data_IF_950354644655
#
_entry.id   IF_950354644655
#
_cell.length_a   1.000
_cell.length_b   1.000
_cell.length_c   1.000
_cell.angle_alpha   90.00
_cell.angle_beta   90.00
_cell.angle_gamma   90.00
#
_symmetry.space_group_name_H-M   'P 1'
#
loop_
_entity.id
_entity.type
_entity.pdbx_description
1 polymer ?
#
# COMPACT_ATOMS: atom_id res chain seq x y z
N UNK A 1 23.21 46.74 -2.44
CA UNK A 1 24.21 46.73 -1.70
C UNK A 1 25.00 45.25 -1.21
N UNK A 2 25.68 44.90 -1.88
CA UNK A 2 26.63 43.20 -1.40
C UNK A 2 26.12 42.46 -1.05
N UNK A 3 26.13 41.72 -1.90
CA UNK A 3 26.37 40.17 -1.91
C UNK A 3 26.62 39.54 -0.73
N UNK A 4 26.35 38.31 -0.37
CA UNK A 4 28.06 37.03 -0.14
C UNK A 4 27.26 35.84 0.20
N UNK A 5 27.70 35.18 -1.56
CA UNK A 5 28.06 33.80 -1.53
C UNK A 5 28.44 33.01 -0.65
N UNK A 6 28.04 31.86 0.19
CA UNK A 6 29.12 31.13 0.74
C UNK A 6 28.77 29.45 -0.29
N UNK A 7 30.23 29.42 -0.75
CA UNK A 7 30.54 27.97 -1.45
C UNK A 7 31.02 27.10 -0.16
N UNK A 8 30.55 25.97 -0.23
CA UNK A 8 31.52 25.61 0.92
C UNK A 8 31.99 23.96 -0.10
N UNK A 9 33.79 24.05 0.09
CA UNK A 9 34.15 23.47 -0.81
C UNK A 9 34.21 21.91 0.10
N UNK A 10 34.40 21.01 -1.01
CA UNK A 10 34.69 19.63 -0.13
C UNK A 10 36.06 19.27 -0.24
N UNK A 11 37.13 19.40 1.04
CA UNK A 11 38.53 18.35 1.23
C UNK A 11 38.23 17.12 1.27
N UNK A 12 38.73 17.26 -0.38
CA UNK A 12 39.72 15.21 -1.13
C UNK A 12 41.15 15.46 -0.04
N UNK A 13 41.53 14.42 0.75
CA UNK A 13 42.39 13.86 1.38
C UNK A 13 43.00 13.03 0.31
N UNK A 14 44.13 13.64 -0.17
CA UNK A 14 45.58 13.15 -0.85
C UNK A 14 45.81 12.14 0.41
N UNK A 15 45.93 10.63 -0.07
CA UNK A 15 47.18 10.00 0.57
C UNK A 15 48.49 9.76 -0.33
N UNK A 16 49.41 10.17 0.22
CA UNK A 16 51.34 9.86 -0.30
C UNK A 16 52.01 8.80 -0.33
N UNK A 17 52.09 8.33 -1.32
CA UNK A 17 53.08 7.10 -1.37
C UNK A 17 54.10 7.06 -0.92
N UNK A 18 54.52 6.58 -0.06
CA UNK A 18 55.79 6.66 0.62
C UNK A 18 56.93 5.40 -0.32
N UNK A 19 57.86 5.52 -1.43
CA UNK A 19 59.10 4.96 -1.96
C UNK A 19 59.89 4.44 -0.78
N UNK A 20 60.34 3.47 -1.26
CA UNK A 20 61.67 2.79 -1.05
C UNK A 20 61.37 1.27 -0.53
N UNK A 21 62.40 0.55 -0.51
CA UNK A 21 63.57 -0.09 -1.48
C UNK A 21 63.94 -1.10 -1.93
N UNK A 22 64.74 -1.35 -3.27
CA UNK A 22 66.20 -1.89 -3.31
C UNK A 22 65.85 -3.41 -3.61
N UNK A 23 65.66 -3.70 -5.06
CA UNK A 23 66.66 -4.42 -6.00
C UNK A 23 67.75 -5.34 -5.48
N UNK A 24 68.63 -6.50 -6.34
CA UNK A 24 68.06 -7.19 -7.11
C UNK A 24 68.84 -8.37 -7.15
N UNK A 25 68.75 -9.93 -7.42
CA UNK A 25 69.44 -10.51 -7.90
C UNK A 25 69.05 -11.58 -9.17
N UNK A 26 69.63 -11.51 -10.15
CA UNK A 26 70.00 -11.67 -11.56
C UNK A 26 70.10 -13.67 -11.13
N UNK A 27 69.53 -14.88 -11.60
CA UNK A 27 70.33 -15.73 -12.77
C UNK A 27 69.84 -17.03 -12.78
N UNK A 28 69.58 -17.10 -14.06
CA UNK A 28 70.19 -18.03 -15.65
C UNK A 28 69.49 -18.91 -15.08
N UNK A 29 68.44 -19.94 -15.70
CA UNK A 29 68.17 -21.44 -15.81
C UNK A 29 67.76 -21.67 -17.04
N UNK A 30 68.33 -21.55 -18.45
CA UNK A 30 67.97 -22.39 -19.37
C UNK A 30 67.64 -23.65 -19.20
N UNK A 31 66.18 -23.72 -19.22
CA UNK A 31 66.20 -25.29 -19.61
C UNK A 31 65.07 -25.81 -20.93
N UNK A 32 65.43 -26.17 -21.96
CA UNK A 32 64.80 -26.28 -23.14
C UNK A 32 63.72 -27.47 -22.72
N UNK A 33 62.70 -27.38 -22.27
CA UNK A 33 61.59 -28.56 -22.64
C UNK A 33 60.94 -28.24 -23.67
N UNK A 34 61.38 -29.31 -24.98
CA UNK A 34 60.41 -29.34 -26.04
C UNK A 34 59.24 -29.76 -25.47
N UNK A 35 58.17 -29.41 -25.23
CA UNK A 35 57.00 -30.13 -25.31
C UNK A 35 55.93 -29.76 -26.52
N UNK A 36 55.81 -31.29 -27.12
CA UNK A 36 54.80 -30.72 -28.08
C UNK A 36 53.21 -30.51 -27.92
N UNK A 37 53.16 -29.03 -28.47
CA UNK A 37 51.97 -28.59 -28.81
C UNK A 37 51.29 -29.05 -29.77
N UNK A 38 50.52 -30.13 -29.72
CA UNK A 38 49.40 -30.35 -30.35
C UNK A 38 48.69 -29.22 -30.28
N UNK A 39 48.58 -28.26 -31.33
CA UNK A 39 47.55 -27.61 -31.78
C UNK A 39 46.04 -28.26 -32.08
N UNK A 40 45.71 -28.31 -31.44
CA UNK A 40 44.25 -28.35 -31.95
C UNK A 40 44.10 -27.46 -32.36
N UNK A 41 44.00 -27.82 -33.80
CA UNK A 41 43.52 -26.57 -34.72
C UNK A 41 41.63 -26.81 -34.36
N UNK A 42 40.91 -26.22 -33.56
CA UNK A 42 40.00 -25.03 -33.77
C UNK A 42 39.53 -24.36 -34.70
N UNK A 43 39.41 -25.44 -35.79
CA UNK A 43 38.57 -24.67 -37.15
C UNK A 43 37.66 -24.01 -36.57
N UNK A 44 37.39 -22.73 -36.30
CA UNK A 44 36.84 -21.70 -35.78
C UNK A 44 36.33 -21.11 -37.37
N UNK A 45 35.85 -22.07 -37.97
CA UNK A 45 35.28 -21.73 -39.50
C UNK A 45 33.95 -21.85 -39.49
N UNK A 46 32.80 -21.62 -38.47
CA UNK A 46 31.53 -20.97 -38.60
C UNK A 46 31.07 -19.04 -38.25
N UNK A 47 31.50 -18.75 -39.22
CA UNK A 47 30.80 -17.56 -39.41
C UNK A 47 29.35 -17.49 -39.46
N UNK A 48 28.09 -17.54 -38.78
CA UNK A 48 27.18 -18.07 -39.26
C UNK A 48 26.25 -19.10 -38.75
N UNK A 49 25.66 -18.88 -37.14
CA UNK A 49 24.17 -19.36 -37.33
C UNK A 49 24.38 -20.86 -36.76
N UNK A 50 25.19 -20.86 -35.63
CA UNK A 50 24.74 -22.36 -34.91
C UNK A 50 23.44 -22.27 -34.54
N UNK A 51 22.58 -23.49 -34.09
CA UNK A 51 21.35 -23.47 -33.49
C UNK A 51 21.73 -22.93 -32.23
N UNK A 52 20.61 -21.68 -31.70
CA UNK A 52 20.72 -21.31 -30.69
C UNK A 52 20.19 -22.31 -29.48
N UNK A 53 20.36 -22.42 -28.38
CA UNK A 53 19.62 -23.07 -27.27
C UNK A 53 20.02 -22.09 -25.94
N UNK A 54 18.91 -21.72 -25.12
CA UNK A 54 18.54 -21.41 -23.66
C UNK A 54 18.59 -22.33 -22.80
N UNK A 55 19.91 -22.13 -21.86
CA UNK A 55 19.45 -23.31 -20.73
C UNK A 55 18.90 -22.54 -19.47
N UNK A 56 19.37 -21.04 -19.31
CA UNK A 56 18.88 -20.39 -18.21
C UNK A 56 19.00 -19.53 -18.26
N UNK A 57 18.22 -18.54 -17.45
CA UNK A 57 18.04 -17.51 -17.36
C UNK A 57 17.85 -16.84 -16.01
N UNK A 58 19.32 -15.52 -15.51
CA UNK A 58 19.51 -15.62 -14.16
C UNK A 58 19.04 -13.80 -14.21
N UNK A 59 18.70 -13.50 -12.65
CA UNK A 59 18.61 -12.04 -12.58
C UNK A 59 20.16 -11.45 -12.19
N UNK A 60 20.39 -9.98 -13.04
CA UNK A 60 21.43 -9.85 -12.52
C UNK A 60 21.30 -8.15 -11.76
N UNK A 61 21.26 -8.46 -10.25
CA UNK A 61 21.30 -7.32 -9.43
C UNK A 61 22.69 -7.60 -8.49
N UNK A 62 23.71 -6.36 -8.57
CA UNK A 62 24.42 -5.92 -7.51
C UNK A 62 23.95 -6.35 -6.19
N UNK A 63 22.61 -5.43 -5.64
CA UNK A 63 21.90 -5.52 -4.58
C UNK A 63 21.49 -6.80 -3.91
N UNK A 64 21.40 -7.89 -5.21
CA UNK A 64 20.96 -9.37 -4.46
C UNK A 64 21.71 -9.98 -3.27
N UNK A 65 21.18 -10.67 -2.40
CA UNK A 65 21.90 -10.97 -1.38
C UNK A 65 21.83 -12.45 -2.03
N UNK A 66 21.41 -13.41 -3.24
CA UNK A 66 21.64 -14.12 -3.43
C UNK A 66 22.52 -13.76 -5.06
N UNK A 67 23.46 -14.54 -5.51
CA UNK A 67 24.64 -14.04 -6.50
C UNK A 67 23.80 -15.61 -7.44
N UNK A 68 23.66 -15.25 -8.81
CA UNK A 68 23.16 -16.74 -9.82
C UNK A 68 21.74 -16.62 -9.53
N UNK A 69 21.23 -15.91 -9.06
CA UNK A 69 19.29 -15.81 -9.17
C UNK A 69 18.88 -16.56 -10.25
N UNK A 70 18.05 -17.90 -10.69
CA UNK A 70 18.09 -18.20 -11.40
C UNK A 70 16.50 -17.73 -11.42
N UNK A 71 15.57 -17.22 -12.58
CA UNK A 71 14.41 -16.53 -12.97
C UNK A 71 14.01 -17.23 -13.95
N UNK A 72 12.43 -17.37 -13.78
CA UNK A 72 11.41 -17.80 -14.30
C UNK A 72 10.38 -16.66 -14.93
N UNK A 73 10.91 -15.16 -14.52
CA UNK A 73 9.93 -13.59 -15.21
C UNK A 73 11.30 -12.39 -14.59
N UNK A 74 11.17 -11.70 -15.23
CA UNK A 74 11.86 -10.08 -15.10
C UNK A 74 10.72 -9.35 -14.88
N UNK A 75 10.94 -8.45 -14.60
CA UNK A 75 10.67 -6.91 -14.44
C UNK A 75 10.87 -5.71 -15.78
N UNK A 76 10.35 -4.95 -15.94
CA UNK A 76 10.58 -3.94 -16.70
C UNK A 76 11.66 -3.23 -16.33
N UNK A 77 12.94 -2.81 -16.97
CA UNK A 77 14.42 -2.84 -16.37
C UNK A 77 15.34 -3.46 -15.87
N UNK A 78 15.57 -4.46 -15.47
CA UNK A 78 15.90 -5.42 -15.01
C UNK A 78 16.61 -6.15 -16.18
N UNK A 79 18.48 -6.46 -15.46
CA UNK A 79 19.39 -6.82 -16.52
C UNK A 79 19.41 -8.28 -16.39
N UNK A 80 19.40 -9.23 -17.44
CA UNK A 80 19.27 -10.56 -17.26
C UNK A 80 20.48 -11.10 -17.63
N UNK A 81 21.01 -12.04 -17.61
CA UNK A 81 22.34 -13.28 -17.70
C UNK A 81 21.29 -14.17 -18.79
N UNK A 82 21.61 -14.63 -19.83
CA UNK A 82 21.06 -15.45 -20.39
C UNK A 82 21.96 -16.45 -20.36
N UNK A 83 22.08 -17.92 -20.06
CA UNK A 83 23.00 -18.80 -20.41
C UNK A 83 22.50 -20.15 -21.53
N UNK A 84 23.22 -20.28 -22.23
CA UNK A 84 22.77 -21.24 -23.57
C UNK A 84 23.92 -21.99 -24.32
N UNK A 85 23.49 -21.64 -25.66
CA UNK A 85 24.69 -22.07 -26.37
C UNK A 85 24.33 -21.32 -27.99
N UNK A 86 25.46 -20.69 -28.83
CA UNK A 86 24.74 -20.52 -29.94
C UNK A 86 24.67 -19.37 -30.50
N UNK A 87 25.25 -18.30 -29.29
CA UNK A 87 25.25 -16.88 -29.15
C UNK A 87 25.81 -16.23 -29.96
N UNK A 88 27.12 -16.55 -30.76
CA UNK A 88 28.24 -16.16 -31.42
C UNK A 88 27.02 -15.75 -32.95
N UNK A 89 27.31 -14.39 -33.55
CA UNK A 89 26.54 -14.25 -34.32
C UNK A 89 24.84 -14.01 -34.55
N UNK A 90 24.43 -13.76 -32.83
CA UNK A 90 23.20 -13.53 -32.91
C UNK A 90 22.84 -11.15 -33.14
N UNK A 91 22.20 -11.71 -33.77
CA UNK A 91 21.65 -9.99 -34.70
C UNK A 91 20.25 -9.52 -34.03
N UNK A 92 19.76 -10.34 -33.27
CA UNK A 92 18.55 -9.59 -32.92
C UNK A 92 18.10 -10.44 -31.84
N UNK A 93 17.44 -9.67 -30.89
CA UNK A 93 16.55 -10.03 -29.52
C UNK A 93 15.52 -9.42 -29.44
N UNK A 94 14.12 -10.42 -29.15
CA UNK A 94 12.81 -9.27 -29.08
C UNK A 94 12.55 -9.90 -27.94
N UNK A 95 11.87 -9.27 -26.83
CA UNK A 95 11.27 -9.58 -25.67
C UNK A 95 9.89 -8.84 -25.32
N UNK A 96 8.55 -10.10 -25.65
CA UNK A 96 7.36 -9.53 -25.92
C UNK A 96 6.98 -9.16 -26.72
N UNK A 97 7.98 -9.49 -28.03
CA UNK A 97 7.50 -9.17 -29.30
C UNK A 97 8.89 -7.45 -29.78
N UNK A 98 9.02 -7.17 -28.76
CA UNK A 98 10.10 -5.48 -29.00
C UNK A 98 11.44 -6.23 -29.27
N UNK A 99 11.84 -5.22 -29.84
CA UNK A 99 13.18 -5.16 -30.32
C UNK A 99 13.81 -4.42 -29.48
N UNK A 100 14.87 -5.33 -28.65
CA UNK A 100 15.89 -4.86 -27.35
C UNK A 100 16.77 -5.09 -28.02
N UNK A 101 17.62 -3.99 -27.61
CA UNK A 101 19.03 -3.33 -27.78
C UNK A 101 19.78 -4.20 -26.52
N UNK A 102 21.22 -5.31 -27.01
CA UNK A 102 22.16 -5.82 -26.23
C UNK A 102 23.62 -4.92 -26.87
N UNK A 103 24.75 -5.48 -25.84
CA UNK A 103 25.61 -5.09 -26.81
C UNK A 103 26.77 -6.03 -26.62
N UNK A 104 27.01 -6.71 -27.88
CA UNK A 104 27.77 -7.35 -28.68
C UNK A 104 29.13 -7.88 -27.37
N UNK A 105 29.42 -7.14 -27.08
CA UNK A 105 31.17 -7.11 -26.11
C UNK A 105 30.38 -8.49 -24.82
N UNK A 106 29.21 -7.92 -24.10
CA UNK A 106 28.73 -8.88 -23.48
C UNK A 106 27.95 -10.47 -24.22
N UNK A 107 28.30 -10.38 -25.24
CA UNK A 107 28.02 -11.98 -25.97
C UNK A 107 29.14 -12.23 -26.00
N UNK A 108 29.37 -13.96 -25.20
CA UNK A 108 30.23 -15.11 -25.89
C UNK A 108 29.40 -15.89 -26.69
N UNK A 109 29.88 -17.25 -26.79
CA UNK A 109 28.61 -18.38 -26.99
C UNK A 109 27.99 -18.78 -26.60
N UNK A 110 27.98 -18.86 -24.81
CA UNK A 110 27.50 -19.52 -23.56
C UNK A 110 27.01 -18.86 -22.93
N UNK A 111 26.61 -17.35 -23.14
CA UNK A 111 26.36 -16.70 -22.32
C UNK A 111 26.09 -14.80 -22.88
N UNK A 112 24.72 -14.38 -22.28
CA UNK A 112 25.03 -12.48 -22.70
C UNK A 112 24.04 -12.14 -21.85
N UNK A 113 24.38 -10.59 -21.64
CA UNK A 113 23.55 -9.98 -21.00
C UNK A 113 22.98 -9.29 -21.88
N UNK A 114 21.45 -9.22 -20.99
CA UNK A 114 20.23 -8.30 -21.58
C UNK A 114 19.59 -7.50 -21.01
N UNK A 115 19.08 -6.20 -21.26
CA UNK A 115 18.31 -5.66 -20.29
C UNK A 115 16.69 -5.46 -20.73
N UNK A 116 15.70 -5.46 -20.13
CA UNK A 116 14.32 -5.66 -20.95
C UNK A 116 13.92 -4.05 -20.41
N UNK A 117 13.55 -3.87 -21.55
CA UNK A 117 13.08 -2.45 -22.07
C UNK A 117 12.12 -2.00 -21.68
N UNK A 118 12.38 -0.62 -20.43
CA UNK A 118 11.18 0.03 -19.72
C UNK A 118 9.72 0.15 -20.80
N UNK A 119 9.95 0.40 -22.27
CA UNK A 119 8.84 0.30 -23.19
C UNK A 119 8.78 -1.02 -23.79
N UNK A 120 8.94 -2.15 -23.20
CA UNK A 120 8.81 -3.64 -23.47
C UNK A 120 7.09 -3.57 -23.24
N UNK A 121 6.51 -3.79 -24.11
CA UNK A 121 4.96 -4.10 -23.93
C UNK A 121 5.03 -5.24 -23.17
N UNK A 122 3.79 -5.15 -22.45
CA UNK A 122 2.89 -6.38 -21.19
C UNK A 122 2.07 -6.30 -21.55
N UNK A 123 0.96 -6.22 -20.74
CA UNK A 123 -0.47 -7.01 -20.90
C UNK A 123 -1.10 -6.23 -22.74
N UNK A 124 -0.27 -5.47 -23.57
CA UNK A 124 -0.50 -4.93 -24.26
C UNK A 124 0.43 -5.81 -25.35
N UNK A 125 1.25 -6.51 -25.06
CA UNK A 125 1.68 -7.40 -26.25
C UNK A 125 1.24 -8.04 -27.01
N UNK A 126 1.29 -8.67 -28.39
CA UNK A 126 0.65 -9.31 -29.07
C UNK A 126 0.68 -10.61 -28.59
N UNK A 127 -0.54 -11.53 -28.36
CA UNK A 127 -0.74 -12.94 -27.73
C UNK A 127 0.31 -13.47 -28.16
N UNK A 128 0.55 -13.48 -29.35
CA UNK A 128 1.31 -14.70 -29.65
C UNK A 128 2.86 -14.60 -29.85
N UNK A 129 3.06 -13.69 -28.88
CA UNK A 129 4.49 -13.33 -28.52
C UNK A 129 4.74 -12.63 -26.67
N UNK A 130 3.58 -12.93 -26.28
CA UNK A 130 3.68 -12.67 -25.03
C UNK A 130 4.32 -13.61 -24.35
N UNK A 131 4.71 -12.98 -22.75
CA UNK A 131 5.68 -14.11 -22.39
C UNK A 131 6.84 -14.57 -22.79
N UNK A 132 7.69 -14.22 -23.95
CA UNK A 132 8.33 -15.15 -24.71
C UNK A 132 9.77 -13.82 -24.60
N UNK A 133 11.11 -14.30 -25.07
CA UNK A 133 12.36 -13.84 -25.32
C UNK A 133 12.49 -14.81 -26.64
N UNK A 134 12.84 -14.07 -28.10
CA UNK A 134 12.90 -14.51 -29.59
C UNK A 134 14.13 -13.93 -30.03
N UNK A 135 15.27 -15.30 -29.89
CA UNK A 135 16.80 -14.74 -30.68
C UNK A 135 16.70 -14.88 -31.85
N UNK A 136 17.08 -14.22 -32.51
CA UNK A 136 17.37 -14.48 -34.03
C UNK A 136 18.97 -14.09 -34.42
N UNK A 137 20.02 -14.92 -35.16
CA UNK A 137 20.82 -14.75 -36.11
C UNK A 137 20.37 -15.03 -37.69
N UNK A 138 21.39 -14.99 -38.51
CA UNK A 138 20.95 -15.00 -39.96
C UNK A 138 20.45 -16.32 -40.62
N UNK A 139 20.45 -17.29 -39.73
CA UNK A 139 20.06 -18.63 -40.28
C UNK A 139 19.14 -19.50 -39.72
N UNK A 140 18.58 -19.21 -37.96
CA UNK A 140 18.15 -19.56 -37.25
C UNK A 140 17.30 -18.05 -36.22
N UNK A 141 15.92 -18.83 -35.75
CA UNK A 141 15.34 -18.52 -34.78
C UNK A 141 15.33 -19.27 -33.74
N UNK A 142 15.37 -18.95 -32.31
CA UNK A 142 15.15 -20.04 -31.03
C UNK A 142 13.91 -18.76 -29.77
N UNK A 143 12.49 -19.47 -29.75
CA UNK A 143 11.74 -18.82 -28.79
C UNK A 143 11.39 -19.33 -27.79
N UNK A 144 11.98 -18.37 -26.40
CA UNK A 144 12.23 -19.08 -24.96
C UNK A 144 11.11 -18.46 -24.44
N UNK A 145 9.99 -19.15 -23.54
CA UNK A 145 8.95 -18.88 -22.84
C UNK A 145 9.28 -18.39 -21.67
N UNK A 146 9.28 -16.82 -21.12
CA UNK A 146 9.74 -16.24 -19.99
C UNK A 146 8.77 -14.96 -20.04
N UNK A 147 8.30 -15.17 -18.76
CA UNK A 147 7.20 -14.20 -18.34
C UNK A 147 7.73 -12.79 -18.16
N UNK A 148 7.34 -12.20 -18.78
CA UNK A 148 7.71 -10.20 -18.00
C UNK A 148 6.83 -9.12 -17.52
N UNK A 149 6.58 -8.95 -16.65
CA UNK A 149 5.97 -8.28 -15.60
C UNK A 149 6.54 -6.69 -15.79
N UNK A 150 5.34 -6.01 -15.26
CA UNK A 150 5.71 -4.32 -14.87
C UNK A 150 5.62 -4.11 -13.89
N UNK A 151 5.35 -3.18 -13.77
CA UNK A 151 6.09 -3.01 -11.61
C UNK A 151 4.97 -3.83 -11.12
N UNK A 152 5.93 -3.91 -9.70
CA UNK A 152 5.52 -5.11 -8.39
C UNK A 152 3.81 -4.16 -8.07
N UNK A 153 2.54 -5.59 -7.91
CA UNK A 153 1.65 -4.53 -7.45
C UNK A 153 2.03 -4.33 -6.17
N UNK A 154 1.04 -3.15 -5.90
CA UNK A 154 0.87 -3.07 -4.26
C UNK A 154 -1.26 -2.62 -4.43
N UNK A 155 -1.59 -2.68 -3.00
CA UNK A 155 -2.78 -2.35 -2.65
C UNK A 155 -2.82 -1.17 -1.60
N UNK A 156 -3.32 -0.07 -1.79
CA UNK A 156 -3.31 1.04 -1.31
C UNK A 156 -4.61 1.32 -0.32
N UNK A 157 -5.90 0.85 -0.99
CA UNK A 157 -7.23 0.08 -0.02
C UNK A 157 -8.17 -0.41 -0.40
N UNK A 158 -9.30 -0.63 0.33
CA UNK A 158 -10.24 -1.64 0.10
C UNK A 158 -11.57 -0.99 0.50
N UNK A 159 -12.72 -0.88 -0.28
CA UNK A 159 -13.47 0.11 -0.20
C UNK A 159 -14.61 -0.61 1.08
N UNK A 160 -14.30 -1.78 1.03
CA UNK A 160 -15.27 -2.10 2.73
C UNK A 160 -14.54 -3.50 3.44
N UNK A 161 -13.63 -3.00 4.64
CA UNK A 161 -13.16 -4.24 5.07
C UNK A 161 -14.36 -4.61 6.00
N UNK A 162 -14.92 -4.69 6.16
CA UNK A 162 -16.05 -5.35 7.11
C UNK A 162 -17.57 -5.87 6.58
N UNK A 163 -17.07 -6.73 5.12
CA UNK A 163 -18.10 -6.58 4.23
C UNK A 163 -18.80 -7.97 4.92
N UNK A 164 -20.68 -8.50 4.52
CA UNK A 164 -20.85 -9.19 4.65
C UNK A 164 -20.46 -10.48 3.41
N UNK A 165 -20.79 -11.32 3.74
CA UNK A 165 -20.57 -12.41 2.51
C UNK A 165 -21.46 -11.91 1.78
N UNK A 166 -20.81 -12.54 0.34
CA UNK A 166 -21.22 -12.34 -0.82
C UNK A 166 -21.45 -10.86 -1.09
N UNK A 167 -20.65 -9.64 -0.46
CA UNK A 167 -20.92 -8.68 -1.22
C UNK A 167 -19.79 -8.57 -2.11
N UNK A 168 -19.68 -7.53 -3.01
CA UNK A 168 -18.36 -7.47 -3.73
C UNK A 168 -18.06 -6.15 -2.71
N UNK A 169 -16.36 -6.57 -2.95
CA UNK A 169 -15.60 -5.03 -2.27
C UNK A 169 -14.80 -4.60 -3.85
N UNK A 170 -14.06 -3.73 -3.90
CA UNK A 170 -13.26 -3.16 -4.67
C UNK A 170 -11.75 -2.61 -3.77
N UNK A 171 -11.15 -3.29 -4.29
CA UNK A 171 -9.59 -3.08 -3.46
C UNK A 171 -8.90 -2.57 -5.13
N UNK A 172 -8.04 -1.19 -4.27
CA UNK A 172 -7.33 -0.14 -5.17
C UNK A 172 -6.16 -0.46 -5.01
N UNK A 173 -5.44 -0.20 -6.12
CA UNK A 173 -4.20 0.11 -6.08
C UNK A 173 -3.17 0.57 -6.90
N UNK A 174 -1.73 -0.28 -7.44
CA UNK A 174 -1.74 -0.46 -8.89
C UNK A 174 -1.01 -1.92 -9.03
N UNK A 175 -0.81 -2.17 -11.01
CA UNK A 175 -0.60 -3.59 -10.96
C UNK A 175 -1.60 -4.42 -10.31
N UNK A 176 -2.62 -4.31 -10.34
CA UNK A 176 -3.72 -5.52 -10.18
C UNK A 176 -3.80 -5.68 -11.28
N UNK A 177 -3.56 -6.13 -12.74
CA UNK A 177 -3.78 -6.63 -13.55
C UNK A 177 -4.43 -8.31 -13.70
N UNK A 178 -5.47 -8.47 -14.19
CA UNK A 178 -5.39 -9.99 -14.60
C UNK A 178 -4.87 -10.71 -13.65
N UNK A 179 -6.05 -10.36 -12.02
CA UNK A 179 -5.58 -11.19 -11.00
C UNK A 179 -6.55 -12.05 -11.17
N UNK A 180 -6.01 -13.54 -10.55
CA UNK A 180 -6.39 -14.69 -10.91
C UNK A 180 -6.74 -15.82 -9.69
N UNK A 181 -6.63 -15.06 -8.74
CA UNK A 181 -6.43 -15.47 -7.05
C UNK A 181 -6.56 -14.30 -6.34
N UNK A 182 -7.52 -14.64 -5.32
CA UNK A 182 -7.42 -14.02 -3.72
C UNK A 182 -7.63 -14.50 -2.87
N UNK A 183 -6.85 -14.66 -1.92
CA UNK A 183 -7.10 -15.30 -0.43
C UNK A 183 -7.37 -14.58 0.85
N UNK A 184 -8.60 -14.95 1.65
CA UNK A 184 -8.69 -13.93 1.96
C UNK A 184 -8.78 -14.44 3.65
N UNK A 185 -8.27 -13.80 4.67
CA UNK A 185 -8.17 -14.46 6.16
C UNK A 185 -8.94 -15.51 6.81
N UNK A 186 -8.14 -16.62 6.87
CA UNK A 186 -8.36 -17.69 7.32
C UNK A 186 -8.20 -18.70 6.33
N UNK A 187 -7.44 -18.53 5.10
CA UNK A 187 -7.00 -18.93 4.31
C UNK A 187 -8.16 -19.34 3.01
N UNK A 188 -9.25 -18.44 3.52
CA UNK A 188 -10.56 -18.80 2.31
C UNK A 188 -10.13 -17.66 0.93
N UNK A 189 -9.58 -19.03 0.12
CA UNK A 189 -9.62 -18.39 -1.78
C UNK A 189 -10.84 -18.60 -2.44
N UNK A 190 -10.57 -17.71 -3.28
CA UNK A 190 -11.15 -17.42 -4.45
C UNK A 190 -10.81 -17.19 -6.04
N UNK A 191 -10.98 -17.74 -6.95
CA UNK A 191 -10.63 -17.58 -7.99
C UNK A 191 -11.46 -16.96 -9.39
N UNK A 192 -13.09 -17.05 -8.70
CA UNK A 192 -14.00 -16.66 -9.22
C UNK A 192 -14.65 -15.56 -8.67
N UNK A 193 -15.62 -14.42 -9.76
CA UNK A 193 -15.99 -13.34 -9.36
C UNK A 193 -15.14 -12.29 -8.95
N UNK A 194 -14.00 -12.10 -9.73
CA UNK A 194 -12.76 -11.67 -9.84
C UNK A 194 -13.13 -10.31 -11.21
N UNK A 195 -12.99 -8.93 -11.09
CA UNK A 195 -12.92 -8.68 -12.42
C UNK A 195 -11.57 -7.52 -12.26
N UNK A 196 -10.79 -7.75 -12.91
CA UNK A 196 -9.75 -6.76 -13.14
C UNK A 196 -10.17 -5.28 -13.72
N UNK A 197 -9.53 -3.95 -12.96
CA UNK A 197 -9.17 -2.91 -14.52
C UNK A 197 -8.35 -2.96 -15.42
N UNK A 198 -8.51 -2.71 -16.53
CA UNK A 198 -7.67 -2.84 -17.61
C UNK A 198 -5.87 -1.79 -17.40
N UNK A 199 -6.39 -1.05 -16.39
CA UNK A 199 -4.88 -0.06 -16.08
C UNK A 199 -4.50 -0.95 -14.85
N UNK A 200 -5.09 -1.95 -14.14
CA UNK A 200 -4.93 -2.40 -13.08
C UNK A 200 -4.62 -1.17 -11.46
N UNK A 201 -5.52 -0.27 -11.81
CA UNK A 201 -5.70 0.50 -10.37
C UNK A 201 -6.73 0.01 -9.96
N UNK A 202 -7.14 -0.87 -9.95
CA UNK A 202 -8.19 -1.56 -8.97
C UNK A 202 -8.94 -3.00 -9.79
N UNK A 203 -9.74 -3.75 -8.24
CA UNK A 203 -10.20 -4.90 -8.86
C UNK A 203 -11.66 -5.30 -7.71
N UNK A 204 -12.21 -5.66 -8.47
CA UNK A 204 -13.67 -6.00 -7.91
C UNK A 204 -13.62 -7.79 -7.42
N UNK A 205 -14.06 -7.84 -6.08
CA UNK A 205 -14.07 -9.52 -5.83
C UNK A 205 -15.33 -9.52 -4.72
N UNK A 206 -16.15 -10.94 -5.11
CA UNK A 206 -16.93 -10.81 -4.16
C UNK A 206 -16.52 -11.90 -3.08
N UNK A 207 -16.84 -11.49 -1.61
CA UNK A 207 -16.40 -12.18 -0.48
C UNK A 207 -17.46 -13.00 -0.14
N UNK A 208 -16.57 -14.81 0.33
CA UNK A 208 -16.99 -16.24 0.36
C UNK A 208 -17.40 -15.85 1.72
N UNK A 209 -17.67 -16.96 1.85
CA UNK A 209 -18.53 -17.27 3.42
C UNK A 209 -16.85 -18.18 3.74
N UNK A 210 -17.11 -18.09 5.63
CA UNK A 210 -16.08 -18.79 6.14
C UNK A 210 -14.76 -17.65 6.46
N UNK A 211 -14.34 -16.16 5.99
CA UNK A 211 -13.80 -15.62 5.82
C UNK A 211 -13.42 -14.98 7.25
N UNK A 212 -12.15 -15.71 8.41
CA UNK A 212 -11.99 -15.49 9.61
C UNK A 212 -11.98 -14.23 9.91
N UNK A 213 -13.07 -13.96 10.78
CA UNK A 213 -13.04 -12.76 11.69
C UNK A 213 -11.98 -12.06 12.89
N UNK A 214 -10.68 -13.23 12.95
CA UNK A 214 -9.49 -12.87 13.71
C UNK A 214 -9.22 -11.62 12.63
N UNK A 215 -9.62 -11.73 11.36
CA UNK A 215 -9.02 -10.46 10.22
C UNK A 215 -7.70 -10.92 9.65
N UNK A 216 -6.90 -10.28 9.26
CA UNK A 216 -5.81 -10.68 8.65
C UNK A 216 -5.73 -9.79 6.97
N UNK A 217 -4.42 -9.95 6.21
CA UNK A 217 -4.30 -9.60 5.17
C UNK A 217 -5.40 -10.36 3.98
N UNK A 218 -5.64 -9.98 2.96
CA UNK A 218 -5.56 -10.06 1.91
C UNK A 218 -4.15 -10.56 1.02
N UNK A 219 -4.54 -11.75 0.48
CA UNK A 219 -3.15 -12.19 -0.46
C UNK A 219 -3.72 -11.76 -1.93
N UNK A 220 -3.43 -11.46 -2.41
CA UNK A 220 -3.51 -10.90 -4.49
C UNK A 220 -2.81 -11.52 -5.17
N UNK A 221 -2.74 -12.60 -6.19
CA UNK A 221 -2.31 -13.10 -7.28
C UNK A 221 -3.11 -12.18 -8.52
N UNK A 222 -1.80 -11.43 -9.25
CA UNK A 222 -2.17 -10.45 -10.26
C UNK A 222 -0.86 -11.22 -11.17
N UNK A 223 -1.03 -11.06 -12.51
CA UNK A 223 -0.18 -10.96 -13.85
C UNK A 223 0.87 -9.98 -13.33
N UNK A 224 1.25 -9.49 -12.61
CA UNK A 224 2.39 -8.65 -12.14
C UNK A 224 2.57 -9.24 -10.91
N UNK A 225 2.72 -10.65 -10.35
CA UNK A 225 3.22 -11.24 -9.10
C UNK A 225 2.10 -11.32 -7.97
N UNK A 226 2.67 -11.45 -6.82
CA UNK A 226 1.57 -11.41 -5.52
C UNK A 226 1.97 -10.42 -4.59
N UNK A 227 1.22 -9.89 -3.94
CA UNK A 227 0.71 -8.88 -3.03
C UNK A 227 -0.15 -8.87 -1.91
N UNK A 228 0.79 -8.59 -0.81
CA UNK A 228 -0.90 -8.44 0.36
C UNK A 228 -1.37 -6.95 0.49
N UNK A 229 -2.42 -7.00 0.95
CA UNK A 229 -2.96 -5.94 1.78
C UNK A 229 -2.64 -5.62 3.11
N UNK A 230 -3.11 -4.41 3.92
CA UNK A 230 -2.66 -4.13 5.42
C UNK A 230 -3.23 -5.18 6.38
N UNK A 231 -3.09 -5.90 7.46
CA UNK A 231 -3.90 -6.70 8.07
C UNK A 231 -5.11 -6.46 8.82
N UNK A 232 -5.78 -5.93 8.34
CA UNK A 232 -7.09 -5.42 8.96
C UNK A 232 -8.44 -5.42 8.39
N UNK A 233 -8.58 -6.47 7.15
CA UNK A 233 -9.72 -7.24 6.86
C UNK A 233 -10.54 -8.30 7.57
N UNK A 234 -11.62 -7.50 7.86
CA UNK A 234 -12.82 -8.82 8.57
C UNK A 234 -12.22 -8.72 10.53
N UNK A 235 -11.56 -7.72 10.72
CA UNK A 235 -10.76 -7.68 11.82
C UNK A 235 -11.91 -7.14 13.34
N UNK A 236 -12.75 -8.25 13.57
CA UNK A 236 -13.63 -7.77 14.79
C UNK A 236 -13.26 -7.57 15.47
N UNK A 237 -12.31 -8.33 16.16
CA UNK A 237 -11.87 -8.38 17.23
C UNK A 237 -11.50 -6.74 17.84
N UNK A 238 -11.17 -5.75 16.52
CA UNK A 238 -10.69 -4.36 16.68
C UNK A 238 -12.01 -3.67 17.15
N UNK A 239 -13.17 -4.23 17.09
CA UNK A 239 -13.99 -2.88 17.21
C UNK A 239 -14.87 -2.53 18.84
N UNK A 240 -14.64 -1.53 18.63
CA UNK A 240 -15.02 -0.40 19.74
C UNK A 240 -16.28 -0.40 19.85
N UNK A 241 -17.08 -0.13 18.79
CA UNK A 241 -18.32 0.39 18.90
C UNK A 241 -19.27 -0.12 17.91
N UNK A 242 -20.13 -0.71 17.41
CA UNK A 242 -21.37 -1.18 16.74
C UNK A 242 -22.62 -1.18 16.73
N UNK A 243 -23.55 -0.31 17.74
CA UNK A 243 -24.34 -0.13 18.12
C UNK A 243 -25.10 -1.99 18.23
N UNK A 244 -24.71 -2.71 18.06
CA UNK A 244 -25.24 -4.34 17.89
C UNK A 244 -24.37 -4.97 18.96
N UNK A 245 -24.40 -4.40 20.09
CA UNK A 245 -23.60 -5.41 21.15
C UNK A 245 -22.12 -5.16 21.42
N UNK A 246 -21.52 -4.39 20.67
CA UNK A 246 -19.68 -4.43 21.34
C UNK A 246 -19.93 -2.73 21.37
N UNK A 247 -19.14 -2.20 22.78
CA UNK A 247 -19.44 -1.63 23.16
C UNK A 247 -20.70 -0.73 23.68
N UNK A 248 -20.55 -0.12 24.83
CA UNK A 248 -22.33 0.45 25.82
C UNK A 248 -22.06 1.76 25.02
N UNK A 249 -23.22 2.60 24.67
CA UNK A 249 -23.38 3.55 24.19
C UNK A 249 -24.23 4.03 25.35
N UNK A 250 -22.99 5.57 25.91
CA UNK A 250 -23.62 6.12 26.85
C UNK A 250 -24.98 6.95 26.30
N UNK A 251 -25.84 7.42 27.32
CA UNK A 251 -26.80 8.62 27.16
C UNK A 251 -26.75 9.53 28.76
N UNK A 252 -25.76 10.10 28.43
CA UNK A 252 -25.75 11.83 29.15
C UNK A 252 -27.25 12.76 29.38
N UNK A 253 -28.55 12.57 30.04
CA UNK A 253 -28.98 13.78 29.62
C UNK A 253 -30.21 13.53 28.44
N UNK A 254 -31.12 14.50 28.73
CA UNK A 254 -31.90 15.11 27.76
C UNK A 254 -31.41 16.04 26.72
N UNK A 255 -29.96 15.84 26.42
CA UNK A 255 -29.12 16.69 25.55
C UNK A 255 -29.54 16.55 24.07
N UNK A 256 -30.28 17.39 23.15
CA UNK A 256 -30.75 17.28 21.89
C UNK A 256 -29.96 16.99 20.78
N UNK A 257 -28.68 17.11 21.49
CA UNK A 257 -27.37 16.98 20.55
C UNK A 257 -26.85 15.11 20.63
N UNK A 258 -27.36 14.46 21.37
CA UNK A 258 -27.56 13.29 21.84
C UNK A 258 -28.23 12.00 20.56
N UNK A 259 -27.37 11.47 20.37
CA UNK A 259 -28.18 10.30 19.56
C UNK A 259 -28.80 9.29 20.59
N UNK A 260 -29.94 9.18 20.92
CA UNK A 260 -30.20 8.18 21.61
C UNK A 260 -30.72 6.63 21.49
N UNK A 261 -31.08 5.58 21.79
CA UNK A 261 -31.36 4.42 21.33
C UNK A 261 -32.50 4.26 20.45
N UNK A 262 -33.56 5.17 20.21
CA UNK A 262 -34.21 5.37 19.18
C UNK A 262 -34.53 5.77 18.13
N UNK A 263 -33.19 6.51 17.85
CA UNK A 263 -32.21 7.08 16.90
C UNK A 263 -31.86 6.32 16.02
N UNK A 264 -31.23 5.20 16.51
CA UNK A 264 -30.44 4.19 15.37
C UNK A 264 -31.37 3.68 14.52
N UNK A 265 -30.95 3.70 13.09
CA UNK A 265 -31.49 2.82 12.36
C UNK A 265 -30.70 1.76 12.24
N UNK A 266 -31.38 0.82 11.00
CA UNK A 266 -31.08 -0.44 10.93
C UNK A 266 -31.79 -0.69 9.58
N UNK A 267 -32.28 -0.11 8.60
CA UNK A 267 -32.92 -0.80 7.33
C UNK A 267 -31.58 -0.19 6.09
N UNK A 268 -31.21 -1.54 5.66
CA UNK A 268 -30.26 -1.64 4.13
C UNK A 268 -30.27 0.19 3.27
N UNK A 269 -29.37 0.42 3.38
CA UNK A 269 -29.00 2.06 2.83
C UNK A 269 -28.27 1.65 1.56
N UNK A 270 -28.32 2.38 0.16
CA UNK A 270 -27.73 2.63 -0.70
C UNK A 270 -27.65 1.06 -1.62
N UNK A 271 -26.68 0.69 -2.60
CA UNK A 271 -26.29 -0.12 -3.50
C UNK A 271 -24.72 -0.65 -2.68
N UNK A 272 -24.55 -1.52 -2.95
CA UNK A 272 -22.99 -2.50 -2.91
C UNK A 272 -23.40 -2.59 -1.63
N UNK A 273 -22.70 -2.61 -0.39
CA UNK A 273 -22.07 -3.13 0.45
C UNK A 273 -22.90 -2.38 1.47
N UNK A 274 -23.33 -2.97 2.92
CA UNK A 274 -24.48 -2.62 3.42
C UNK A 274 -23.84 -2.62 5.17
N UNK A 275 -24.91 -1.62 6.01
CA UNK A 275 -24.30 -1.90 7.34
C UNK A 275 -24.79 -3.43 7.83
N UNK A 276 -24.00 -4.11 8.53
CA UNK A 276 -23.90 -4.81 9.85
C UNK A 276 -25.10 -4.74 10.82
N UNK A 277 -25.97 -4.31 10.78
CA UNK A 277 -26.84 -4.32 11.42
C UNK A 277 -27.67 -2.73 11.89
N UNK A 278 -27.63 -2.26 13.04
CA UNK A 278 -27.59 -0.75 13.43
C UNK A 278 -26.54 0.46 13.68
N UNK A 279 -27.01 1.62 12.85
CA UNK A 279 -26.20 2.47 12.73
C UNK A 279 -26.40 3.62 13.12
N UNK A 280 -25.68 4.53 13.59
CA UNK A 280 -25.95 6.41 13.57
C UNK A 280 -26.27 6.61 11.91
N UNK A 281 -27.65 6.94 12.55
CA UNK A 281 -27.74 8.27 11.07
C UNK A 281 -27.44 10.31 11.93
N UNK A 282 -26.59 10.39 11.00
CA UNK A 282 -26.83 11.87 11.43
C UNK A 282 -27.40 12.74 11.04
N UNK A 283 -28.55 13.57 11.66
CA UNK A 283 -29.55 13.73 11.19
C UNK A 283 -29.67 15.24 10.53
N UNK A 284 -29.88 15.20 9.27
CA UNK A 284 -29.78 17.19 8.31
C UNK A 284 -30.17 17.92 9.13
N UNK A 285 -31.15 17.81 10.27
CA UNK A 285 -32.22 18.63 10.83
C UNK A 285 -31.52 19.05 12.34
N UNK A 286 -30.41 18.19 12.88
CA UNK A 286 -29.37 18.93 13.94
C UNK A 286 -28.28 19.53 13.77
N UNK A 287 -27.82 19.29 12.08
CA UNK A 287 -26.60 20.40 11.50
C UNK A 287 -27.41 20.88 10.70
N UNK A 288 -28.24 21.46 9.96
CA UNK A 288 -28.74 22.30 9.35
C UNK A 288 -28.40 23.39 9.82
N UNK A 289 -28.26 24.07 11.06
CA UNK A 289 -27.93 25.75 11.42
C UNK A 289 -26.53 25.65 11.93
N UNK A 290 -26.11 26.79 11.16
CA UNK A 290 -24.90 27.46 11.18
C UNK A 290 -24.43 28.20 12.74
N UNK A 291 -23.91 27.67 13.26
CA UNK A 291 -23.23 28.50 14.33
C UNK A 291 -21.75 28.40 14.63
N UNK A 292 -21.18 29.64 14.46
CA UNK A 292 -20.22 29.96 14.91
C UNK A 292 -19.23 29.60 16.16
N UNK A 293 -20.45 29.16 17.08
CA UNK A 293 -20.22 29.09 18.57
C UNK A 293 -19.90 27.84 19.03
N UNK A 294 -19.92 26.44 17.64
CA UNK A 294 -19.93 24.80 18.05
C UNK A 294 -21.02 24.16 18.07
N UNK A 295 -21.63 24.35 17.62
CA UNK A 295 -22.92 23.52 17.17
C UNK A 295 -22.91 21.81 17.42
N UNK A 296 -22.82 20.85 18.14
CA UNK A 296 -22.43 19.81 18.38
C UNK A 296 -23.82 19.10 18.20
N UNK A 297 -23.98 18.02 17.45
CA UNK A 297 -25.06 17.40 17.11
C UNK A 297 -24.69 15.90 16.54
N UNK A 298 -25.37 15.15 16.91
CA UNK A 298 -25.85 13.75 16.54
C UNK A 298 -24.28 13.06 17.41
N UNK A 299 -24.25 13.34 18.92
CA UNK A 299 -23.42 13.02 19.42
C UNK A 299 -23.59 11.65 19.97
N UNK A 300 -22.20 11.06 20.07
CA UNK A 300 -22.48 9.78 20.29
C UNK A 300 -20.82 9.52 21.25
N UNK A 301 -20.80 8.73 22.38
CA UNK A 301 -19.83 8.24 23.43
C UNK A 301 -20.30 7.06 23.98
N UNK A 302 -19.06 6.44 24.08
CA UNK A 302 -19.48 4.89 25.00
C UNK A 302 -19.67 5.04 26.47
N UNK A 303 -20.35 4.26 27.19
CA UNK A 303 -20.96 4.16 28.28
C UNK A 303 -19.25 3.55 29.00
N UNK A 304 -19.30 4.61 30.62
CA UNK A 304 -18.49 3.83 31.36
C UNK A 304 -17.10 3.93 31.72
N UNK A 305 -16.76 4.37 32.34
CA UNK A 305 -14.96 4.44 32.50
C UNK A 305 -14.64 2.61 32.99
N UNK A 306 -13.87 2.11 32.56
CA UNK A 306 -13.41 0.70 32.09
C UNK A 306 -14.34 -0.59 32.24
N UNK A 307 -15.14 -0.04 31.61
CA UNK A 307 -16.21 -0.99 30.99
C UNK A 307 -15.31 -2.15 29.78
N UNK A 308 -14.62 -1.73 29.17
CA UNK A 308 -13.66 -1.93 28.00
C UNK A 308 -11.84 -1.69 28.26
N UNK A 309 -11.19 -2.61 28.46
CA UNK A 309 -9.83 -3.26 28.38
C UNK A 309 -8.89 -3.06 26.99
N UNK A 310 -8.79 -2.01 26.30
CA UNK A 310 -8.19 -1.90 25.10
C UNK A 310 -7.08 -2.62 25.25
N UNK A 311 -5.93 -2.30 26.33
CA UNK A 311 -4.93 -3.49 26.38
C UNK A 311 -5.46 -5.15 26.08
N UNK A 312 -5.79 -5.00 26.86
CA UNK A 312 -6.00 -6.71 27.00
C UNK A 312 -6.94 -6.96 25.67
N UNK A 313 -8.07 -6.03 25.30
CA UNK A 313 -8.41 -6.69 23.53
C UNK A 313 -7.78 -6.67 22.48
N UNK A 314 -6.86 -5.58 22.19
CA UNK A 314 -6.08 -5.53 21.12
C UNK A 314 -4.12 -5.70 21.32
N UNK A 315 -3.79 -5.72 21.97
CA UNK A 315 -2.37 -5.92 21.95
C UNK A 315 -2.01 -7.82 21.87
N UNK A 316 -3.20 -7.75 21.38
CA UNK A 316 -2.93 -9.67 21.22
C UNK A 316 -2.74 -9.70 19.90
N UNK A 317 -3.21 -8.68 19.07
CA UNK A 317 -3.16 -9.00 17.77
C UNK A 317 -2.40 -7.42 17.03
N UNK A 318 -2.61 -6.87 17.63
CA UNK A 318 -1.82 -4.96 17.36
C UNK A 318 -0.59 -4.94 18.94
N UNK A 319 0.75 -5.17 18.65
CA UNK A 319 1.77 -5.39 19.77
C UNK A 319 1.67 -4.20 19.97
N UNK A 320 1.79 -3.50 21.37
CA UNK A 320 2.32 -2.01 21.92
C UNK A 320 3.47 -1.33 21.30
N UNK A 321 4.08 -2.25 21.26
CA UNK A 321 5.44 -1.38 20.41
C UNK A 321 5.58 -1.19 18.74
N UNK A 322 4.23 -0.94 18.25
CA UNK A 322 3.97 -1.00 16.87
C UNK A 322 3.60 0.14 16.99
N UNK A 323 4.61 1.21 15.56
CA UNK A 323 4.21 2.21 15.24
C UNK A 323 2.70 2.77 15.05
N UNK A 324 2.98 3.99 15.62
CA UNK A 324 1.65 4.65 15.14
C UNK A 324 1.17 4.68 14.02
N UNK A 325 2.25 4.83 12.64
CA UNK A 325 1.80 5.27 11.66
C UNK A 325 1.12 3.79 10.83
N UNK A 326 1.40 2.91 11.69
CA UNK A 326 1.13 0.96 11.26
C UNK A 326 -0.08 0.74 12.41
N UNK A 327 -1.31 1.63 13.03
CA UNK A 327 -2.12 1.25 13.72
C UNK A 327 -3.18 2.52 13.33
N UNK A 328 -4.59 2.11 12.62
CA UNK A 328 -5.07 2.79 12.57
C UNK A 328 -6.61 2.97 13.32
N UNK A 329 -7.51 3.89 13.42
CA UNK A 329 -8.89 4.02 13.53
C UNK A 329 -9.57 3.87 12.22
N UNK A 330 -10.12 3.12 12.16
CA UNK A 330 -11.37 2.56 10.85
C UNK A 330 -12.74 2.85 11.76
N UNK A 331 -13.57 3.28 10.53
CA UNK A 331 -14.97 3.04 10.98
C UNK A 331 -15.80 3.37 9.23
N UNK A 332 -17.43 2.63 9.24
CA UNK A 332 -17.63 2.15 8.08
C UNK A 332 -18.61 3.60 8.04
N UNK A 333 -18.53 4.07 6.52
CA UNK A 333 -19.85 5.56 6.35
C UNK A 333 -20.12 5.58 5.07
N UNK A 334 -21.46 6.40 4.93
CA UNK A 334 -22.19 5.98 4.00
C UNK A 334 -22.97 7.54 3.80
N UNK A 335 -22.82 8.13 2.50
CA UNK A 335 -23.11 9.65 1.97
C UNK A 335 -23.81 9.98 1.14
N UNK A 336 -25.07 9.12 0.84
CA UNK A 336 -25.46 9.00 -0.38
C UNK A 336 -25.49 10.56 -1.08
N UNK A 337 -25.74 11.81 -0.50
CA UNK A 337 -26.14 13.01 -1.16
C UNK A 337 -24.27 13.55 -1.03
N UNK A 338 -23.94 14.62 -2.10
CA UNK A 338 -23.15 15.27 -1.93
C UNK A 338 -22.63 16.25 -0.53
N UNK A 339 -21.94 16.17 -0.09
CA UNK A 339 -21.12 16.55 1.54
C UNK A 339 -20.30 17.15 1.25
N UNK A 340 -20.34 18.95 0.81
CA UNK A 340 -19.66 19.98 0.55
C UNK A 340 -19.68 21.05 0.95
N UNK A 341 -18.43 22.00 1.93
CA UNK A 341 -18.77 23.29 2.39
C UNK A 341 -19.80 23.64 3.70
N UNK A 342 -19.88 22.32 4.43
CA UNK A 342 -20.73 22.48 5.54
C UNK A 342 -20.27 21.22 6.55
N UNK A 343 -19.86 21.49 7.71
CA UNK A 343 -19.62 20.01 9.00
C UNK A 343 -18.85 19.55 8.90
N UNK A 344 -17.99 18.88 9.66
CA UNK A 344 -16.84 17.61 9.70
C UNK A 344 -17.27 17.03 10.85
N UNK A 345 -17.06 15.35 10.71
CA UNK A 345 -17.63 14.55 12.24
C UNK A 345 -15.50 14.78 13.20
N UNK A 346 -15.94 15.04 13.93
CA UNK A 346 -14.97 14.83 15.26
C UNK A 346 -14.99 13.86 15.99
N UNK A 347 -13.85 13.55 15.88
CA UNK A 347 -13.66 12.12 16.21
C UNK A 347 -12.99 12.24 17.50
N UNK A 348 -13.40 12.04 18.73
CA UNK A 348 -12.63 11.58 20.26
C UNK A 348 -12.20 10.09 20.54
N UNK A 349 -11.04 9.93 20.55
CA UNK A 349 -10.13 8.67 20.46
C UNK A 349 -10.45 8.16 21.78
N UNK A 350 -10.08 9.11 22.89
CA UNK A 350 -9.80 9.09 24.41
C UNK A 350 -10.57 10.98 24.80
N UNK A 351 -11.65 10.56 25.30
CA UNK A 351 -12.38 11.87 25.82
C UNK A 351 -12.27 12.23 27.15
N UNK A 352 -11.49 13.45 27.84
CA UNK A 352 -11.85 14.06 28.95
C UNK A 352 -13.22 14.92 29.13
N UNK A 353 -14.07 14.13 28.91
CA UNK A 353 -15.05 14.55 28.35
C UNK A 353 -16.00 15.67 29.20
N UNK A 354 -15.63 16.08 30.88
CA UNK A 354 -16.11 17.34 31.24
C UNK A 354 -15.23 18.34 31.78
N UNK A 355 -13.70 18.05 30.73
CA UNK A 355 -12.86 19.03 30.88
C UNK A 355 -13.12 20.10 30.16
N UNK A 356 -14.18 20.02 29.04
CA UNK A 356 -14.61 21.59 28.22
C UNK A 356 -13.74 21.75 27.04
N UNK A 357 -12.22 21.10 27.26
CA UNK A 357 -11.31 20.81 25.84
C UNK A 357 -11.66 19.92 25.24
N UNK A 358 -11.97 19.96 23.75
CA UNK A 358 -11.93 18.81 22.48
C UNK A 358 -10.33 18.33 22.78
N UNK A 359 -9.38 19.25 22.87
CA UNK A 359 -8.32 18.92 22.36
C UNK A 359 -7.40 17.90 22.53
N UNK A 360 -6.14 17.06 22.07
CA UNK A 360 -5.76 15.87 22.99
C UNK A 360 -6.66 14.94 21.53
N UNK A 361 -6.45 13.49 22.13
CA UNK A 361 -7.15 12.58 20.93
C UNK A 361 -8.06 12.38 19.68
N UNK A 362 -7.66 13.75 19.59
CA UNK A 362 -8.93 13.72 18.38
C UNK A 362 -8.45 14.11 16.97
N UNK A 363 -9.16 13.71 15.96
CA UNK A 363 -9.76 14.36 14.21
C UNK A 363 -10.55 14.48 14.07
N UNK A 364 -10.20 15.78 12.86
CA UNK A 364 -11.57 16.20 12.21
C UNK A 364 -11.34 15.78 10.84
N UNK A 365 -12.24 14.66 10.55
CA UNK A 365 -12.95 14.14 9.55
C UNK A 365 -13.46 15.06 8.95
N UNK A 366 -13.05 15.65 7.59
CA UNK A 366 -13.66 16.48 6.63
C UNK A 366 -13.29 16.04 5.55
N UNK A 367 -14.07 15.27 4.98
CA UNK A 367 -13.50 14.62 3.47
C UNK A 367 -13.91 15.14 2.15
N UNK A 368 -14.40 16.80 2.22
CA UNK A 368 -14.90 17.62 1.45
C UNK A 368 -13.80 18.63 1.31
N UNK A 369 -12.49 18.44 1.98
CA UNK A 369 -11.57 19.17 1.54
C UNK A 369 -10.24 18.29 1.16
N UNK A 370 -9.96 18.30 -0.01
CA UNK A 370 -8.61 17.64 -0.76
C UNK A 370 -8.21 18.62 -1.45
N UNK A 371 -6.85 18.19 -0.88
CA UNK A 371 -5.98 19.40 -1.47
C UNK A 371 -5.62 20.91 -0.85
N UNK A 372 -6.00 21.01 -0.04
CA UNK A 372 -6.76 22.60 0.29
C UNK A 372 -7.72 23.12 -0.46
N UNK A 373 -8.58 22.28 -0.95
CA UNK A 373 -9.66 22.54 -2.06
C UNK A 373 -11.13 21.74 -1.60
N UNK A 374 -12.35 22.93 -1.77
CA UNK A 374 -13.56 22.76 -1.18
C UNK A 374 -13.50 21.23 -2.37
N UNK A 375 -14.30 19.97 -2.48
CA UNK A 375 -14.32 19.08 -3.38
C UNK A 375 -15.37 18.13 -3.28
N UNK A 376 -16.92 17.50 -3.40
CA UNK A 376 -17.94 16.87 -3.34
C UNK A 376 -17.38 15.72 -2.62
N UNK A 377 -17.98 15.14 -1.25
CA UNK A 377 -17.52 13.93 -1.02
C UNK A 377 -19.04 12.73 -1.18
N UNK A 378 -18.79 11.97 -1.46
CA UNK A 378 -20.38 11.06 -1.65
C UNK A 378 -20.08 9.65 -2.01
N UNK A 379 -20.78 9.02 -1.55
CA UNK A 379 -20.46 7.20 -1.49
C UNK A 379 -21.63 6.44 -2.09
N UNK A 380 -21.59 5.70 -3.25
CA UNK A 380 -22.59 4.99 -3.53
C UNK A 380 -22.98 4.04 -2.57
N UNK A 381 -22.21 3.36 -1.70
CA UNK A 381 -22.88 2.22 -0.84
C UNK A 381 -21.53 2.54 0.59
N UNK A 382 -22.16 2.02 1.48
CA UNK A 382 -21.09 1.83 2.70
C UNK A 382 -19.50 1.42 2.22
N UNK A 383 -18.90 2.60 3.10
CA UNK A 383 -17.39 2.26 2.77
C UNK A 383 -16.53 2.71 3.57
N UNK A 384 -14.77 2.03 3.95
CA UNK A 384 -14.38 2.11 5.10
C UNK A 384 -13.41 3.21 4.74
N UNK A 385 -13.74 3.95 6.09
CA UNK A 385 -12.67 5.42 6.83
C UNK A 385 -11.80 4.85 7.22
N UNK A 386 -10.04 5.24 7.41
CA UNK A 386 -9.43 4.58 7.43
C UNK A 386 -8.09 6.08 8.16
N UNK A 387 -8.44 5.83 9.20
CA UNK A 387 -7.15 7.11 10.05
C UNK A 387 -6.47 6.66 10.98
N UNK A 388 -4.87 6.48 9.94
CA UNK A 388 -3.46 6.36 10.82
C UNK A 388 -3.27 6.89 12.47
N UNK A 389 -3.67 6.34 13.75
CA UNK A 389 -3.75 7.19 14.60
C UNK A 389 -2.37 8.26 15.11
N UNK A 390 -1.17 8.13 14.03
CA UNK A 390 -0.47 9.16 14.02
C UNK A 390 -1.11 10.31 13.30
N UNK A 391 -1.87 10.40 12.96
CA UNK A 391 -2.51 11.66 12.22
C UNK A 391 -3.39 12.41 13.52
N UNK A 392 -3.96 11.89 14.57
CA UNK A 392 -4.71 12.72 15.81
C UNK A 392 -3.81 13.32 16.13
N UNK A 393 -4.38 14.80 16.61
CA UNK A 393 -3.52 16.00 17.16
C UNK A 393 -2.34 15.56 18.06
N UNK A 394 -2.64 15.14 19.23
CA UNK A 394 -1.92 14.70 20.59
C UNK A 394 -0.66 13.68 19.38
N UNK A 395 -0.96 13.05 18.75
CA UNK A 395 0.43 11.88 18.97
C UNK A 395 0.70 12.99 16.48
N UNK A 396 0.35 13.49 16.30
CA UNK A 396 0.74 14.13 14.87
C UNK A 396 2.37 14.69 15.08
N UNK A 397 3.05 14.62 15.98
CA UNK A 397 4.44 15.65 16.00
C UNK A 397 5.44 15.22 15.98
N UNK A 398 5.63 13.78 16.16
CA UNK A 398 6.57 13.16 16.63
C UNK A 398 6.17 11.19 16.49
N UNK A 399 6.79 10.63 15.95
CA UNK A 399 6.81 9.59 16.03
C UNK A 399 6.58 8.34 17.87
N UNK A 400 5.60 7.76 18.01
CA UNK A 400 5.04 7.19 18.77
C UNK A 400 4.69 5.53 18.74
N UNK A 401 4.52 4.82 19.48
CA UNK A 401 3.89 3.74 19.30
C UNK A 401 2.41 3.53 19.81
N UNK A 402 1.94 2.42 19.90
CA UNK A 402 0.29 1.73 20.17
C UNK A 402 0.32 2.25 21.46
N UNK A 403 1.59 1.64 22.25
CA UNK A 403 1.63 2.06 24.13
C UNK A 403 1.44 3.63 24.17
N UNK A 404 1.89 4.58 23.37
CA UNK A 404 1.36 5.75 23.74
C UNK A 404 -0.40 6.13 23.75
N UNK A 405 -0.41 5.58 23.05
CA UNK A 405 -2.50 5.24 23.27
C UNK A 405 -3.07 4.61 24.08
N UNK A 406 -2.44 3.07 24.76
CA UNK A 406 -2.93 2.40 25.64
C UNK A 406 -2.69 3.35 26.85
N UNK A 407 -1.74 3.81 27.01
CA UNK A 407 -1.29 4.60 28.34
C UNK A 407 -1.55 6.10 28.54
N UNK A 408 -2.17 6.39 27.39
CA UNK A 408 -2.80 7.65 27.66
C UNK A 408 -4.14 7.46 27.98
N UNK A 409 -4.65 6.39 26.98
CA UNK A 409 -6.40 6.23 27.75
C UNK A 409 -6.09 5.72 29.39
N UNK A 410 -5.52 4.77 29.64
CA UNK A 410 -5.21 3.98 31.30
C UNK A 410 -5.39 5.15 32.26
N UNK A 411 -4.16 6.29 32.22
CA UNK A 411 -4.05 7.61 32.68
C UNK A 411 -5.39 8.59 32.44
N UNK A 412 -6.59 8.66 31.72
CA UNK A 412 -7.36 8.90 31.41
C UNK A 412 -8.51 9.11 32.68
N UNK A 413 -9.06 10.43 33.18
CA UNK A 413 -10.40 10.97 33.94
C UNK A 413 -11.52 9.95 33.20
N UNK A 414 -11.61 9.79 32.07
CA UNK A 414 -12.68 9.96 31.35
C UNK A 414 -12.48 8.96 30.38
N UNK A 415 -12.43 7.53 29.72
CA UNK A 415 -11.98 6.83 28.93
C UNK A 415 -12.72 6.35 27.45
N UNK A 416 -13.69 7.57 27.24
CA UNK A 416 -14.82 6.92 26.64
C UNK A 416 -14.30 7.60 25.28
N UNK A 417 -14.93 6.85 24.40
CA UNK A 417 -14.91 7.30 22.69
C UNK A 417 -15.92 7.82 22.66
N UNK A 418 -16.01 8.71 21.57
CA UNK A 418 -16.77 9.32 21.21
C UNK A 418 -16.78 9.87 19.72
N UNK A 419 -17.78 10.43 19.25
CA UNK A 419 -17.60 11.24 18.13
C UNK A 419 -19.00 12.30 17.89
N UNK A 420 -18.92 13.27 17.28
CA UNK A 420 -20.29 14.02 16.96
C UNK A 420 -19.87 15.13 15.78
N UNK A 421 -20.87 15.46 14.78
CA UNK A 421 -20.85 16.61 13.76
C UNK A 421 -20.86 17.84 14.20
N UNK A 422 -19.75 18.24 13.75
CA UNK A 422 -19.68 19.99 14.18
C UNK A 422 -19.90 20.83 12.95
N UNK A 423 -20.73 21.76 13.02
CA UNK A 423 -20.66 22.92 11.79
C UNK A 423 -20.24 24.25 12.35
N UNK A 424 -18.71 24.29 11.89
CA UNK A 424 -18.17 25.77 12.55
C UNK A 424 -17.06 25.92 11.48
N UNK A 425 -16.47 27.25 11.33
CA UNK A 425 -15.54 27.43 10.39
C UNK A 425 -14.28 26.59 10.26
N UNK A 426 -13.65 26.06 9.11
CA UNK A 426 -12.14 25.68 9.63
C UNK A 426 -11.34 26.25 9.41
N UNK A 427 -10.51 25.95 10.05
CA UNK A 427 -9.16 26.70 9.47
C UNK A 427 -8.28 25.71 9.37
N UNK A 428 -7.26 25.59 8.33
CA UNK A 428 -6.74 24.57 8.00
C UNK A 428 -5.21 25.15 8.13
N UNK A 429 -4.28 24.57 9.02
CA UNK A 429 -3.06 25.24 8.96
C UNK A 429 -2.16 24.29 7.40
N UNK A 430 -1.97 25.00 6.70
CA UNK A 430 -1.05 24.55 5.58
C UNK A 430 0.23 23.57 6.00
N UNK A 431 0.08 22.53 5.68
CA UNK A 431 0.96 21.37 5.97
C UNK A 431 2.65 21.55 5.61
N UNK A 432 2.65 22.26 4.65
CA UNK A 432 4.32 22.63 3.87
C UNK A 432 4.45 23.77 4.82
N UNK A 433 3.71 24.86 5.99
CA UNK A 433 5.22 25.56 6.61
C UNK A 433 4.78 26.80 6.27
N UNK A 434 4.49 27.20 5.01
CA UNK A 434 4.40 28.23 4.31
C UNK A 434 2.59 29.31 4.75
N UNK A 435 2.95 29.97 5.39
CA UNK A 435 1.32 30.58 5.97
C UNK A 435 0.36 31.26 4.84
N UNK A 436 -0.40 30.23 4.11
CA UNK A 436 -1.98 30.52 4.15
C UNK A 436 -3.45 29.78 4.87
N UNK A 437 -3.27 30.00 6.02
CA UNK A 437 -4.19 29.40 6.09
C UNK A 437 -5.73 29.69 5.52
N UNK A 438 -5.80 28.37 4.71
CA UNK A 438 -7.13 28.72 3.86
C UNK A 438 -8.18 28.21 5.37
N UNK A 439 -9.01 29.28 5.11
CA UNK A 439 -10.30 29.66 6.15
C UNK A 439 -11.34 29.03 4.99
N UNK A 440 -12.10 27.80 5.44
CA UNK A 440 -13.57 27.67 4.99
C UNK A 440 -14.49 28.21 5.75
N UNK A 441 -15.34 29.32 5.18
CA UNK A 441 -16.38 29.24 6.02
C UNK A 441 -17.67 28.26 6.04
N UNK A 442 -17.96 27.94 7.37
CA UNK A 442 -19.34 27.17 7.18
C UNK A 442 -20.66 27.61 6.51
N UNK A 443 -20.98 26.84 6.10
CA UNK A 443 -22.55 26.85 5.66
C UNK A 443 -23.49 25.66 6.21
N UNK A 444 -24.88 26.48 6.27
CA UNK A 444 -25.48 25.35 6.61
C UNK A 444 -26.06 24.14 5.73
N UNK A 445 -25.94 22.97 6.86
CA UNK A 445 -25.74 21.89 5.94
C UNK A 445 -27.44 21.09 6.07
N UNK A 446 -27.56 20.46 4.79
CA UNK A 446 -28.50 19.05 4.99
C UNK A 446 -28.18 17.96 4.27
N UNK A 447 -26.75 17.70 4.35
CA UNK A 447 -26.31 16.31 4.00
C UNK A 447 -26.63 15.74 5.13
N UNK A 448 -27.08 14.01 4.54
CA UNK A 448 -26.91 13.19 5.36
C UNK A 448 -25.94 12.09 5.45
N UNK A 449 -25.26 11.64 6.56
CA UNK A 449 -24.10 11.20 6.73
C UNK A 449 -24.57 9.68 7.64
N UNK A 450 -24.11 8.52 7.37
CA UNK A 450 -24.59 7.27 8.25
C UNK A 450 -22.96 6.66 8.72
N UNK A 451 -22.89 6.42 10.26
CA UNK A 451 -21.64 6.12 10.71
C UNK A 451 -21.90 4.43 11.21
N UNK A 452 -20.67 3.41 11.35
CA UNK A 452 -20.98 2.25 11.77
C UNK A 452 -19.78 1.99 12.21
N UNK A 453 -19.37 0.67 13.05
CA UNK A 453 -18.25 -0.37 12.85
C UNK A 453 -17.41 0.17 13.35
N UNK A 454 -16.91 1.30 14.40
CA UNK A 454 -15.34 2.09 15.13
C UNK A 454 -14.72 1.14 15.54
N UNK A 455 -13.41 0.54 15.16
CA UNK A 455 -12.53 -0.27 15.07
C UNK A 455 -11.60 0.50 15.25
N UNK A 456 -10.24 -0.25 16.01
CA UNK A 456 -8.77 -0.14 15.83
C UNK A 456 -8.67 -1.10 15.02
N UNK A 457 -7.61 -0.62 14.05
CA UNK A 457 -7.18 -2.01 13.07
C UNK A 457 -5.21 -1.70 13.17
N UNK A 458 -4.90 -2.99 12.61
CA UNK A 458 -3.32 -2.99 12.14
C UNK A 458 -3.25 -2.56 10.71
N UNK A 459 -2.04 -1.78 10.38
CA UNK A 459 -2.11 -1.67 8.85
C UNK A 459 -0.61 -1.81 8.99
N UNK A 460 0.01 -3.05 9.55
CA UNK A 460 0.91 -3.89 8.97
C UNK A 460 0.97 -4.95 7.91
N UNK A 461 1.57 -4.73 7.13
CA UNK A 461 1.28 -5.47 5.64
C UNK A 461 2.78 -6.45 5.69
N UNK A 462 2.46 -7.40 5.48
CA UNK A 462 3.16 -8.56 5.05
C UNK A 462 4.07 -8.79 3.40
N UNK A 463 5.40 -8.94 3.80
CA UNK A 463 5.89 -8.92 2.93
C UNK A 463 5.91 -10.03 1.93
N UNK A 464 5.49 -10.28 0.74
CA UNK A 464 5.24 -11.08 -0.21
C UNK A 464 6.68 -11.10 -1.19
N UNK A 465 7.56 -11.92 -1.19
CA UNK A 465 8.60 -12.40 -2.09
C UNK A 465 8.43 -13.32 -3.46
N UNK A 466 8.06 -12.84 -4.24
CA UNK A 466 8.05 -13.27 -5.71
C UNK A 466 8.68 -14.53 -5.90
N UNK A 467 10.18 -14.48 -5.76
CA UNK A 467 11.32 -15.32 -5.54
C UNK A 467 11.22 -16.69 -4.66
N UNK A 468 10.47 -16.79 -3.28
CA UNK A 468 10.57 -17.44 -2.73
C UNK A 468 9.23 -18.77 -2.78
N UNK A 469 8.18 -18.04 -3.38
CA UNK A 469 7.13 -18.65 -3.20
C UNK A 469 6.22 -18.99 -5.07
#
# INVERSE_FOLDING_TARGET
MKNNKYKRAINMKKYILNKNYWTPILFLGIMIFSMIFTACDNSDSSEGGGEITISKVFLEDVNSSVPDREVTFARLGQLLRIEGSGFKGLKKVYINGYSTYFNVVFVSNTSMLVSVSADTPTLDADPSVRNTIRFANDSNETIYSFEIRSAKPAITNISNTLPNPGETITVYGSGLTEVSKVVFPGNVETTTGITSDEDGEFFTVVVPAGVSEDGGSLFVQSSNGGVYSPAYFNFKKGVLLNFDGKGSHGYWGTATSMIQPGDLASTALGTGNTSQGKYVPHRPARIASFDAAKNRCSEVWTAGNGVDDWRAQLTPYIPASTSLSKVALQFDIYVPNEWKDSGFLKICLINNFNGGEWTGACYNYVPWIVDGKSTAFQTTGWTTVTIPLNKLYTWSKEEFTFEAVLAYREAATYKNFGFYFENSDIKLQNVTGNASEVEFASKATNVSVYTDNWRIVSLATPVYNDFEN
#
